data_IF_735191644872
#
_entry.id   IF_735191644872
#
_cell.length_a   1.000
_cell.length_b   1.000
_cell.length_c   1.000
_cell.angle_alpha   90.00
_cell.angle_beta   90.00
_cell.angle_gamma   90.00
#
_symmetry.space_group_name_H-M   'P 1'
#
loop_
_entity.id
_entity.type
_entity.pdbx_description
1 polymer ?
#
# COMPACT_ATOMS: atom_id res chain seq x y z
N UNK A 1 2.01 20.52 -6.63
CA UNK A 1 3.25 19.84 -7.35
C UNK A 1 3.72 21.45 -7.51
N UNK A 2 4.95 21.66 -7.17
CA UNK A 2 5.84 23.10 -7.54
C UNK A 2 6.92 21.90 -8.49
N UNK A 3 7.04 22.39 -9.24
CA UNK A 3 8.04 21.94 -10.01
C UNK A 3 9.33 21.91 -9.66
N UNK A 4 10.20 21.34 -9.12
CA UNK A 4 11.63 21.84 -9.04
C UNK A 4 12.15 21.01 -9.98
N UNK A 5 13.32 22.15 -10.28
CA UNK A 5 14.08 22.49 -11.15
C UNK A 5 15.10 23.31 -10.69
N UNK A 6 16.05 23.22 -9.97
CA UNK A 6 17.08 23.97 -9.02
C UNK A 6 18.12 24.65 -10.05
N UNK A 7 17.82 24.73 -11.35
CA UNK A 7 18.94 24.72 -12.15
C UNK A 7 19.33 26.08 -12.61
N UNK A 8 19.35 27.03 -11.51
CA UNK A 8 19.72 28.45 -12.18
C UNK A 8 19.22 29.41 -11.22
N UNK A 9 18.13 29.30 -10.05
CA UNK A 9 18.20 30.13 -9.07
C UNK A 9 19.34 30.90 -8.23
N UNK A 10 20.06 31.87 -7.92
CA UNK A 10 21.15 32.44 -7.35
C UNK A 10 20.59 32.07 -6.04
N UNK A 11 21.75 31.28 -4.81
CA UNK A 11 21.41 30.80 -4.07
C UNK A 11 21.18 32.47 -2.77
N UNK A 12 20.86 33.62 -3.16
CA UNK A 12 20.43 34.69 -2.95
C UNK A 12 18.87 34.89 -2.67
N UNK A 13 18.65 35.01 -3.86
CA UNK A 13 16.91 34.49 -4.32
C UNK A 13 16.21 33.61 -3.57
N UNK A 14 17.08 32.29 -4.06
CA UNK A 14 16.58 31.31 -3.01
C UNK A 14 16.38 31.07 -1.77
N UNK A 15 17.40 31.84 -0.83
CA UNK A 15 17.16 32.12 0.47
C UNK A 15 16.26 32.76 0.62
N UNK A 16 15.73 34.79 0.29
CA UNK A 16 14.81 34.91 -0.03
C UNK A 16 13.93 34.60 0.03
N UNK A 17 13.17 33.55 -0.99
CA UNK A 17 11.76 33.19 -1.65
C UNK A 17 11.70 32.42 0.12
N UNK A 18 12.46 31.43 0.09
CA UNK A 18 12.27 30.13 0.82
C UNK A 18 11.97 30.96 2.48
N UNK A 19 12.34 32.27 2.64
CA UNK A 19 12.40 32.79 4.15
C UNK A 19 10.97 33.40 3.86
N UNK A 20 10.95 34.35 2.71
CA UNK A 20 9.23 34.78 3.06
C UNK A 20 8.18 33.90 2.90
N UNK A 21 8.08 32.68 2.28
CA UNK A 21 7.76 31.53 2.03
C UNK A 21 6.80 31.20 3.66
N UNK A 22 8.27 30.79 4.68
CA UNK A 22 8.24 31.23 6.13
C UNK A 22 7.22 31.92 7.01
N UNK A 23 7.28 33.15 6.35
CA UNK A 23 6.77 34.27 7.15
C UNK A 23 7.82 34.88 8.21
N UNK A 24 9.11 34.66 7.63
CA UNK A 24 10.19 35.34 8.56
C UNK A 24 11.16 36.68 7.60
N UNK A 25 11.20 37.72 8.74
CA UNK A 25 11.95 38.48 8.40
C UNK A 25 13.21 38.22 8.52
N UNK A 26 14.11 39.11 7.66
CA UNK A 26 15.78 39.02 7.71
C UNK A 26 16.27 39.11 9.05
N UNK A 27 15.75 39.88 10.15
CA UNK A 27 16.06 39.68 11.38
C UNK A 27 15.96 38.65 12.13
N UNK A 28 14.73 38.04 12.24
CA UNK A 28 14.21 36.84 12.82
C UNK A 28 14.65 35.38 11.92
N UNK A 29 15.17 35.46 10.40
CA UNK A 29 16.43 34.34 10.30
C UNK A 29 17.59 34.54 10.49
N UNK A 30 17.98 35.57 10.85
CA UNK A 30 19.68 35.97 11.07
C UNK A 30 19.65 35.73 12.89
N UNK A 31 18.23 35.75 13.51
CA UNK A 31 18.29 35.72 15.06
C UNK A 31 18.35 33.73 15.22
N UNK A 32 17.81 33.53 14.14
CA UNK A 32 17.45 31.72 14.26
C UNK A 32 18.74 30.98 13.30
N UNK A 33 19.54 31.98 13.15
CA UNK A 33 21.12 31.27 12.55
C UNK A 33 22.26 31.86 13.26
N UNK A 34 21.91 32.61 13.86
CA UNK A 34 23.14 33.44 15.22
C UNK A 34 23.87 34.19 14.05
N UNK A 35 23.36 35.19 13.16
CA UNK A 35 24.27 36.01 12.78
C UNK A 35 23.50 37.02 12.56
N UNK A 36 24.22 38.38 11.76
CA UNK A 36 23.36 39.55 11.86
C UNK A 36 22.74 40.02 10.91
N UNK A 37 21.23 40.79 10.76
CA UNK A 37 20.81 41.02 9.74
C UNK A 37 21.31 41.46 8.49
N UNK A 38 22.40 42.17 8.65
CA UNK A 38 22.79 42.55 7.62
C UNK A 38 23.74 41.81 6.37
N UNK A 39 24.00 40.46 7.65
CA UNK A 39 24.85 39.65 6.62
C UNK A 39 23.62 38.99 5.93
N UNK A 40 22.51 38.64 6.51
CA UNK A 40 21.60 38.09 5.59
C UNK A 40 21.17 38.79 4.41
N UNK A 41 21.13 39.98 4.43
CA UNK A 41 20.46 41.06 3.41
C UNK A 41 22.07 41.32 2.16
N UNK A 42 23.13 40.97 2.99
CA UNK A 42 23.90 40.66 1.73
C UNK A 42 24.18 39.49 0.71
N UNK A 43 23.45 38.39 1.65
CA UNK A 43 23.43 37.06 1.10
C UNK A 43 22.34 36.95 0.34
N UNK A 44 21.57 37.26 0.70
CA UNK A 44 20.09 37.89 -0.25
C UNK A 44 19.94 38.71 -1.46
N UNK A 45 20.97 39.37 -1.23
CA UNK A 45 21.95 40.54 -2.57
C UNK A 45 22.45 40.25 -3.64
N UNK A 46 22.71 38.74 -3.57
CA UNK A 46 24.00 38.12 -4.33
C UNK A 46 25.45 38.93 -3.67
N UNK A 47 25.58 39.90 -2.93
CA UNK A 47 26.95 40.41 -2.33
C UNK A 47 27.86 39.45 -1.68
N UNK A 48 27.25 38.61 -1.33
CA UNK A 48 27.67 37.78 -0.24
C UNK A 48 27.32 36.14 -0.52
N UNK A 49 28.34 35.49 -0.84
CA UNK A 49 28.48 33.55 -0.73
C UNK A 49 28.39 33.23 1.12
N UNK A 50 27.20 32.42 1.52
CA UNK A 50 27.39 32.03 3.16
C UNK A 50 28.37 31.42 3.03
N UNK A 51 29.37 31.12 3.98
CA UNK A 51 30.25 30.19 3.99
C UNK A 51 29.64 29.00 4.57
N UNK A 52 30.34 27.31 4.50
CA UNK A 52 29.57 26.44 4.69
C UNK A 52 28.80 26.86 6.05
N UNK A 53 29.44 26.92 7.50
CA UNK A 53 28.54 26.54 8.39
C UNK A 53 27.28 27.70 8.61
N UNK A 54 27.46 28.67 8.01
CA UNK A 54 26.23 29.59 7.76
C UNK A 54 25.31 28.89 7.03
N UNK A 55 25.92 28.21 5.65
CA UNK A 55 24.67 27.35 4.95
C UNK A 55 24.19 26.35 5.37
N UNK A 56 25.13 25.73 6.09
CA UNK A 56 24.41 24.62 6.84
C UNK A 56 23.27 25.18 8.16
N UNK A 57 23.38 25.75 9.02
CA UNK A 57 22.53 26.54 9.33
C UNK A 57 21.56 27.65 9.02
N UNK A 58 21.38 27.84 7.97
CA UNK A 58 20.43 28.36 6.94
C UNK A 58 19.52 27.46 6.21
N UNK A 59 20.42 25.99 5.85
CA UNK A 59 19.63 24.77 5.44
C UNK A 59 18.58 24.84 6.31
N UNK A 60 19.54 24.19 7.76
CA UNK A 60 18.44 23.24 8.68
C UNK A 60 17.10 24.14 8.97
N UNK A 61 16.97 25.70 9.15
CA UNK A 61 16.58 26.55 9.55
C UNK A 61 15.15 27.02 8.39
N UNK A 62 15.62 26.76 6.79
CA UNK A 62 15.26 26.76 5.73
C UNK A 62 14.59 25.70 5.39
N UNK A 63 14.65 24.53 6.49
CA UNK A 63 14.45 22.96 5.91
C UNK A 63 14.67 22.81 4.13
N UNK A 64 15.50 23.24 3.62
CA UNK A 64 16.02 22.86 2.43
C UNK A 64 17.37 22.87 1.84
N UNK A 65 18.00 22.05 1.80
CA UNK A 65 20.18 21.75 1.35
C UNK A 65 19.97 22.55 0.75
N UNK A 66 20.73 24.17 0.49
CA UNK A 66 21.43 25.40 -0.04
C UNK A 66 22.47 24.69 -0.80
N UNK A 67 22.52 25.17 -2.61
CA UNK A 67 23.89 24.73 -3.22
C UNK A 67 25.27 25.63 -2.64
N UNK A 68 26.26 25.36 -3.00
CA UNK A 68 27.49 25.65 -2.82
C UNK A 68 27.42 27.12 -3.63
N UNK A 69 27.14 26.99 -4.69
CA UNK A 69 27.42 27.98 -6.12
C UNK A 69 26.41 28.15 -6.53
N UNK A 70 26.27 29.25 -7.55
CA UNK A 70 25.32 29.39 -9.16
C UNK A 70 26.04 29.32 -10.14
N UNK A 71 27.61 28.52 -9.86
CA UNK A 71 28.29 28.42 -11.03
C UNK A 71 28.64 27.22 -11.08
N UNK A 72 28.99 26.53 -12.09
CA UNK A 72 29.79 25.32 -12.57
C UNK A 72 31.26 24.75 -12.09
N UNK A 73 31.56 24.13 -10.64
CA UNK A 73 32.53 23.96 -10.40
C UNK A 73 33.76 23.19 -10.67
N UNK A 74 34.80 23.24 -10.47
CA UNK A 74 35.95 22.61 -11.00
C UNK A 74 35.89 20.71 -10.25
N UNK A 75 36.70 19.37 -11.43
CA UNK A 75 35.64 18.53 -10.19
C UNK A 75 36.48 17.98 -9.44
N UNK A 76 37.17 18.16 -8.43
CA UNK A 76 37.94 18.08 -6.72
C UNK A 76 36.75 18.80 -6.22
N UNK A 77 36.50 20.35 -6.70
CA UNK A 77 35.10 20.78 -5.71
C UNK A 77 33.97 20.39 -5.94
N UNK A 78 33.67 19.66 -7.17
CA UNK A 78 32.35 19.19 -7.38
C UNK A 78 32.82 17.72 -6.49
N UNK A 79 33.08 16.76 -6.02
CA UNK A 79 33.38 16.37 -5.14
C UNK A 79 32.75 16.28 -3.35
N UNK A 80 33.65 17.75 -3.25
CA UNK A 80 33.64 18.07 -1.99
C UNK A 80 32.48 18.89 -1.47
N UNK A 81 31.32 19.54 -2.77
CA UNK A 81 30.85 19.38 -3.06
C UNK A 81 29.34 18.83 -2.83
N UNK A 82 29.45 17.62 -2.99
CA UNK A 82 28.63 16.42 -3.58
C UNK A 82 28.41 15.90 -1.38
N UNK A 83 29.68 16.33 -0.91
CA UNK A 83 29.50 15.47 0.22
C UNK A 83 29.20 16.87 1.33
N UNK A 84 29.61 17.47 1.03
CA UNK A 84 28.89 19.06 2.17
C UNK A 84 26.94 18.98 1.62
N UNK A 85 26.82 18.59 0.15
CA UNK A 85 25.34 18.13 0.21
C UNK A 85 24.16 17.26 0.98
N UNK A 86 25.67 16.50 0.78
CA UNK A 86 24.43 14.94 1.29
C UNK A 86 24.53 15.70 3.05
N UNK A 87 25.59 15.60 3.50
CA UNK A 87 25.32 16.40 5.09
C UNK A 87 24.68 17.25 5.25
N UNK A 88 24.42 17.96 4.60
CA UNK A 88 23.36 19.35 4.76
C UNK A 88 21.65 18.85 4.31
N UNK A 89 21.88 18.01 3.55
CA UNK A 89 20.52 17.35 3.24
C UNK A 89 20.27 15.97 4.56
N UNK A 90 21.12 15.31 4.86
CA UNK A 90 21.14 14.82 6.17
C UNK A 90 20.72 15.65 7.38
N UNK A 91 21.28 16.64 7.57
CA UNK A 91 20.91 17.66 8.86
C UNK A 91 19.51 18.01 8.53
N UNK A 92 19.04 18.45 7.27
CA UNK A 92 17.43 19.22 7.44
C UNK A 92 16.53 17.92 7.54
N UNK A 93 17.19 16.56 6.72
CA UNK A 93 16.42 15.56 7.48
C UNK A 93 16.38 15.36 8.79
N UNK A 94 17.02 15.07 9.73
CA UNK A 94 17.04 14.49 11.14
C UNK A 94 16.54 15.90 11.89
N UNK A 95 16.64 17.33 11.59
CA UNK A 95 15.90 18.51 11.75
C UNK A 95 14.72 18.15 11.68
N UNK A 96 13.75 17.54 10.74
CA UNK A 96 12.27 17.36 10.31
C UNK A 96 11.92 16.20 10.93
N UNK A 97 12.58 15.13 11.34
CA UNK A 97 11.87 13.96 11.55
C UNK A 97 13.15 12.41 11.86
N UNK A 98 13.46 12.66 12.95
CA UNK A 98 14.73 12.09 13.98
C UNK A 98 14.30 10.74 13.52
N UNK A 99 12.75 10.04 13.54
CA UNK A 99 12.69 8.42 13.25
C UNK A 99 13.37 8.22 11.77
N UNK A 100 12.94 9.18 10.93
CA UNK A 100 13.18 8.49 9.80
C UNK A 100 14.93 8.78 9.38
N UNK A 101 15.48 9.98 9.75
CA UNK A 101 16.85 9.76 9.81
C UNK A 101 17.83 8.48 10.24
N UNK A 102 17.62 8.33 11.34
CA UNK A 102 17.74 6.98 12.15
C UNK A 102 17.59 5.74 11.26
N UNK A 103 16.13 5.57 10.42
CA UNK A 103 16.06 4.88 9.74
C UNK A 103 17.00 4.36 8.27
N UNK A 104 17.06 5.92 7.86
CA UNK A 104 18.09 6.07 6.96
C UNK A 104 19.51 5.77 7.03
N UNK A 105 20.01 5.81 8.23
CA UNK A 105 21.41 5.60 9.12
C UNK A 105 21.78 4.09 9.00
N UNK A 106 20.56 3.49 9.51
CA UNK A 106 20.91 2.35 9.68
C UNK A 106 20.53 1.44 8.34
N UNK A 107 20.15 2.27 7.62
CA UNK A 107 19.94 1.45 5.97
C UNK A 107 21.57 1.59 4.88
N UNK A 108 21.76 2.88 5.50
CA UNK A 108 23.27 3.47 4.87
C UNK A 108 24.10 2.33 5.33
N UNK A 109 24.16 2.37 7.15
CA UNK A 109 25.41 1.32 7.82
C UNK A 109 25.08 0.26 6.86
N UNK A 110 24.22 -0.87 6.83
CA UNK A 110 23.75 -1.91 5.99
C UNK A 110 24.18 -2.20 4.87
N UNK A 111 24.41 -0.88 3.55
CA UNK A 111 24.72 -0.92 2.64
C UNK A 111 26.46 -1.11 2.55
N UNK A 112 27.08 -0.24 3.84
CA UNK A 112 28.31 -0.25 3.76
C UNK A 112 28.82 -1.89 3.91
N UNK A 113 28.56 -1.78 4.87
CA UNK A 113 28.52 -3.53 5.20
C UNK A 113 28.39 -4.42 4.02
N UNK A 114 27.39 -4.89 3.70
CA UNK A 114 27.01 -6.07 2.24
C UNK A 114 27.91 -5.31 1.39
N UNK A 115 28.62 -4.12 1.40
CA UNK A 115 29.69 -3.61 0.09
C UNK A 115 30.74 -4.40 0.53
N UNK A 116 30.92 -4.26 1.93
CA UNK A 116 32.77 -4.28 2.51
C UNK A 116 33.04 -6.03 2.52
N UNK A 117 31.49 -6.86 2.65
CA UNK A 117 31.60 -8.30 2.66
C UNK A 117 32.31 -9.12 0.93
N UNK A 118 32.65 -10.22 1.49
CA UNK A 118 33.71 -11.02 0.10
C UNK A 118 32.50 -11.42 -1.03
N UNK A 119 33.09 -11.89 -1.85
CA UNK A 119 32.55 -11.93 -3.25
C UNK A 119 31.36 -13.36 -2.96
N UNK A 120 31.72 -13.85 -2.07
CA UNK A 120 30.79 -15.28 -1.91
C UNK A 120 29.13 -14.75 -1.32
N UNK A 121 29.21 -13.80 -0.83
CA UNK A 121 27.41 -13.15 -0.92
C UNK A 121 27.22 -12.15 -2.08
N UNK A 122 28.34 -12.24 -2.56
CA UNK A 122 27.33 -11.25 -3.95
C UNK A 122 26.10 -11.41 -4.54
N UNK A 123 25.84 -13.09 -4.23
CA UNK A 123 23.93 -12.72 -4.62
C UNK A 123 23.03 -12.39 -4.13
N UNK A 124 23.50 -12.88 -2.66
CA UNK A 124 22.53 -12.38 -1.66
C UNK A 124 22.51 -10.67 -1.31
N UNK A 125 23.80 -9.90 -1.72
CA UNK A 125 23.64 -8.38 -2.16
C UNK A 125 22.72 -8.03 -3.06
N UNK A 126 23.04 -8.68 -4.14
CA UNK A 126 22.01 -8.34 -5.56
C UNK A 126 20.69 -8.45 -5.38
N UNK A 127 20.35 -9.84 -4.21
CA UNK A 127 19.29 -9.60 -3.81
C UNK A 127 18.29 -8.54 -2.97
N UNK A 128 19.09 -7.99 -1.97
CA UNK A 128 19.08 -7.08 -1.08
C UNK A 128 19.00 -5.89 -1.50
N UNK A 129 19.82 -5.42 -2.84
CA UNK A 129 19.36 -4.28 -3.38
C UNK A 129 18.13 -4.29 -4.44
N UNK A 130 18.14 -5.52 -5.19
CA UNK A 130 16.77 -5.59 -5.58
C UNK A 130 15.53 -4.72 -4.72
N UNK A 131 15.68 -5.55 -3.16
CA UNK A 131 14.52 -5.47 -2.63
C UNK A 131 14.41 -3.75 -1.86
N UNK A 132 15.76 -3.56 -1.82
CA UNK A 132 15.56 -1.73 -1.26
C UNK A 132 15.06 -1.10 -2.35
N UNK A 133 15.31 -0.82 -4.19
CA UNK A 133 15.05 -0.06 -5.29
C UNK A 133 13.35 -0.60 -5.01
N UNK A 134 12.79 -1.42 -5.13
CA UNK A 134 11.35 -2.36 -4.58
C UNK A 134 10.90 -1.01 -3.53
N UNK A 135 11.28 -1.09 -2.59
CA UNK A 135 10.59 -0.43 -1.27
C UNK A 135 10.41 1.33 -1.62
N UNK A 136 12.08 1.41 -2.03
CA UNK A 136 12.09 3.27 -2.65
C UNK A 136 11.09 3.05 -3.64
N UNK A 137 10.79 2.93 -4.76
CA UNK A 137 9.65 2.62 -5.62
C UNK A 137 7.99 2.58 -4.85
N UNK A 138 7.77 1.85 -4.17
CA UNK A 138 6.70 2.25 -3.26
C UNK A 138 6.78 2.91 -2.57
N UNK A 139 7.71 3.53 -1.49
CA UNK A 139 7.67 4.62 -0.58
C UNK A 139 7.33 5.98 -1.74
N UNK A 140 7.80 6.53 -2.91
CA UNK A 140 7.82 7.32 -3.96
C UNK A 140 6.46 7.52 -3.82
N UNK A 141 5.56 6.20 -4.35
CA UNK A 141 4.08 6.68 -4.57
C UNK A 141 2.64 7.34 -3.63
N UNK A 142 3.44 6.73 -2.48
CA UNK A 142 2.57 7.37 -0.90
C UNK A 142 2.28 8.37 -1.29
N UNK A 143 2.77 9.26 -1.47
CA UNK A 143 2.21 10.99 -1.64
C UNK A 143 1.27 10.60 -3.08
N UNK A 144 0.92 10.12 -3.68
CA UNK A 144 0.19 10.26 -4.56
C UNK A 144 -1.25 9.77 -4.22
N UNK A 145 -1.05 9.18 -3.03
CA UNK A 145 -2.45 8.18 -2.51
C UNK A 145 -2.58 7.08 -3.25
N UNK A 146 -1.80 6.62 -4.36
CA UNK A 146 -1.71 5.26 -4.45
C UNK A 146 -0.54 4.84 -4.65
N UNK A 147 0.03 3.56 -4.53
CA UNK A 147 0.98 2.59 -4.64
C UNK A 147 0.55 1.40 -5.92
N UNK A 148 1.63 1.50 -6.36
CA UNK A 148 1.47 -0.22 -7.45
C UNK A 148 2.52 -1.10 -6.67
N UNK A 149 1.99 -1.83 -5.98
CA UNK A 149 3.13 -2.64 -5.24
C UNK A 149 2.67 -4.53 -6.25
N UNK A 150 4.31 -4.51 -7.19
CA UNK A 150 4.90 -5.40 -7.71
C UNK A 150 4.07 -7.29 -7.23
N UNK A 151 4.60 -8.37 -7.71
CA UNK A 151 3.89 -9.75 -7.83
C UNK A 151 4.02 -9.79 -6.56
N UNK A 152 4.95 -9.42 -5.20
CA UNK A 152 4.91 -9.45 -3.81
C UNK A 152 4.22 -9.62 -2.69
N UNK A 153 3.33 -8.49 -3.33
CA UNK A 153 2.27 -8.44 -2.23
C UNK A 153 1.80 -9.63 -1.36
N UNK A 154 2.01 -9.47 -0.11
CA UNK A 154 1.58 -10.67 0.62
C UNK A 154 0.13 -10.57 1.35
N UNK A 155 -0.67 -11.65 1.87
CA UNK A 155 -1.54 -11.72 2.63
C UNK A 155 -1.48 -10.45 3.69
N UNK A 156 -0.40 -10.48 4.09
CA UNK A 156 -0.23 -9.24 5.12
C UNK A 156 -0.53 -7.88 4.99
N UNK A 157 -0.16 -7.68 3.64
CA UNK A 157 -0.05 -6.41 3.05
C UNK A 157 -2.05 -5.98 3.05
N UNK A 158 -2.42 -7.04 2.70
CA UNK A 158 -3.91 -6.96 2.84
C UNK A 158 -4.53 -7.20 4.11
N UNK A 159 -3.60 -7.90 5.32
CA UNK A 159 -4.72 -7.92 6.21
C UNK A 159 -4.13 -6.40 6.85
N UNK A 160 -3.06 -5.52 6.51
CA UNK A 160 -2.83 -3.99 7.17
C UNK A 160 -3.91 -2.99 6.90
N UNK A 161 -4.50 -3.73 5.94
CA UNK A 161 -5.60 -2.50 5.15
C UNK A 161 -7.09 -2.98 5.56
N UNK A 162 -7.11 -4.60 5.96
CA UNK A 162 -8.51 -4.87 6.18
C UNK A 162 -8.50 -4.72 7.97
N UNK A 163 -7.74 -4.87 8.59
CA UNK A 163 -8.36 -4.60 10.06
C UNK A 163 -8.19 -2.78 10.22
N UNK A 164 -8.26 -2.10 9.18
CA UNK A 164 -8.26 -0.72 9.62
C UNK A 164 -9.87 -0.61 9.30
N UNK A 165 -10.48 -1.79 9.11
CA UNK A 165 -12.44 -1.59 8.72
C UNK A 165 -13.10 -1.30 9.87
N UNK A 166 -14.03 0.09 9.80
CA UNK A 166 -14.87 0.36 10.77
C UNK A 166 -16.11 -0.03 10.32
N UNK A 167 -16.50 0.18 9.32
CA UNK A 167 -17.97 -0.28 8.71
C UNK A 167 -18.25 -1.46 7.81
N UNK A 168 -17.20 -1.62 6.42
CA UNK A 168 -17.29 -2.55 5.82
C UNK A 168 -16.10 -3.71 4.98
N UNK A 169 -16.13 -4.46 4.47
CA UNK A 169 -15.27 -5.36 3.90
C UNK A 169 -15.81 -5.60 3.00
N UNK A 170 -15.55 -5.35 1.28
CA UNK A 170 -16.07 -6.08 0.48
C UNK A 170 -14.79 -6.86 -0.48
N UNK A 171 -14.94 -7.74 -0.76
CA UNK A 171 -13.98 -8.73 -1.73
C UNK A 171 -14.55 -9.37 -2.67
N UNK A 172 -14.00 -9.64 -3.75
CA UNK A 172 -14.38 -10.67 -5.14
C UNK A 172 -12.78 -11.13 -5.07
N UNK A 173 -13.35 -12.58 -5.32
CA UNK A 173 -12.11 -13.39 -5.31
C UNK A 173 -12.51 -14.34 -6.82
N UNK A 174 -11.95 -13.69 -7.94
CA UNK A 174 -11.88 -14.22 -9.48
C UNK A 174 -9.97 -15.26 -9.86
N UNK A 175 -9.84 -15.53 -8.69
CA UNK A 175 -8.67 -16.16 -9.25
C UNK A 175 -8.37 -17.42 -8.25
N UNK A 176 -7.82 -18.53 -8.77
CA UNK A 176 -8.00 -19.71 -8.26
C UNK A 176 -7.52 -19.48 -6.32
N UNK A 177 -8.07 -20.69 -5.71
CA UNK A 177 -8.10 -20.83 -4.28
C UNK A 177 -6.85 -20.74 -3.68
N UNK A 178 -5.63 -20.84 -4.65
CA UNK A 178 -4.26 -21.61 -4.25
C UNK A 178 -3.63 -20.37 -3.33
N UNK A 179 -4.04 -19.00 -3.76
CA UNK A 179 -3.87 -17.87 -3.26
C UNK A 179 -4.25 -17.28 -1.55
N UNK A 180 -5.42 -18.03 -1.59
CA UNK A 180 -5.88 -17.87 -0.44
C UNK A 180 -6.22 -19.32 0.60
N UNK A 181 -5.65 -20.40 -0.18
CA UNK A 181 -6.34 -21.28 0.74
C UNK A 181 -5.00 -22.50 1.71
N UNK A 182 -4.10 -21.76 1.39
CA UNK A 182 -2.81 -22.14 2.04
C UNK A 182 -2.10 -21.92 3.32
N UNK A 183 -1.01 -21.95 4.33
CA UNK A 183 -0.79 -21.46 5.16
C UNK A 183 -0.54 -20.29 5.58
N UNK A 184 -0.04 -19.47 4.31
CA UNK A 184 -0.26 -17.91 4.27
C UNK A 184 -1.76 -17.04 3.57
N UNK A 185 -3.12 -18.02 3.87
CA UNK A 185 -4.32 -17.29 3.84
C UNK A 185 -4.58 -17.37 5.35
N UNK A 186 -4.01 -18.42 6.62
CA UNK A 186 -4.71 -18.73 7.47
C UNK A 186 -4.83 -17.26 8.17
N UNK A 187 -3.39 -16.05 8.17
CA UNK A 187 -3.28 -15.05 8.83
C UNK A 187 -4.41 -14.33 8.51
N UNK A 188 -5.04 -14.41 7.18
CA UNK A 188 -6.35 -13.52 6.59
C UNK A 188 -7.31 -14.42 7.18
N UNK A 189 -7.51 -15.10 7.14
CA UNK A 189 -9.01 -15.64 7.64
C UNK A 189 -9.42 -15.59 9.51
N UNK A 190 -8.10 -15.25 10.03
CA UNK A 190 -8.06 -15.05 11.69
C UNK A 190 -8.30 -13.53 11.63
N UNK A 191 -8.19 -13.14 10.53
CA UNK A 191 -8.10 -11.55 10.43
C UNK A 191 -9.83 -11.23 10.37
N UNK A 192 -10.16 -11.80 9.09
CA UNK A 192 -11.70 -12.05 8.69
C UNK A 192 -12.41 -12.09 9.62
N UNK A 193 -12.30 -13.44 10.75
CA UNK A 193 -13.08 -14.12 12.21
C UNK A 193 -12.84 -12.76 13.40
N UNK A 194 -11.55 -12.03 13.58
CA UNK A 194 -11.67 -11.55 14.33
C UNK A 194 -12.59 -10.04 14.13
N UNK A 195 -12.62 -9.45 13.17
CA UNK A 195 -13.60 -8.78 12.47
C UNK A 195 -14.96 -8.76 12.37
N UNK A 196 -15.63 -10.43 12.36
CA UNK A 196 -16.39 -10.39 12.36
C UNK A 196 -17.31 -10.88 13.50
N UNK A 197 -16.37 -11.28 14.44
CA UNK A 197 -16.48 -11.55 16.07
C UNK A 197 -16.94 -10.01 16.81
N UNK A 198 -16.40 -8.93 16.10
CA UNK A 198 -16.84 -7.38 16.63
C UNK A 198 -18.40 -6.90 16.70
N UNK A 199 -18.83 -7.18 17.99
CA UNK A 199 -20.47 -6.76 18.03
C UNK A 199 -20.30 -5.04 18.42
N UNK A 200 -21.65 -4.26 18.51
CA UNK A 200 -22.63 -3.67 18.94
C UNK A 200 -21.85 -2.23 17.64
N UNK A 201 -21.10 -1.31 17.85
CA UNK A 201 -21.06 -0.30 17.37
C UNK A 201 -19.91 -0.29 16.72
N UNK A 202 -18.55 -1.32 16.82
CA UNK A 202 -17.75 -1.83 16.34
C UNK A 202 -18.03 -3.05 15.24
N UNK A 203 -19.46 -3.12 15.36
CA UNK A 203 -19.65 -4.60 14.08
C UNK A 203 -19.12 -3.64 12.46
N UNK A 204 -18.98 -4.03 11.79
CA UNK A 204 -18.44 -4.69 10.76
C UNK A 204 -19.00 -5.43 9.47
N UNK A 205 -19.41 -5.03 8.73
CA UNK A 205 -20.21 -5.23 7.21
C UNK A 205 -19.44 -6.29 6.72
N UNK A 206 -19.02 -7.97 6.29
CA UNK A 206 -18.43 -8.37 5.88
C UNK A 206 -18.82 -9.13 4.53
N UNK A 207 -18.53 -8.78 3.56
CA UNK A 207 -19.24 -9.78 2.05
C UNK A 207 -17.90 -10.18 1.11
N UNK A 208 -17.90 -11.64 0.71
CA UNK A 208 -16.90 -12.01 0.02
C UNK A 208 -17.83 -12.76 -1.31
N UNK A 209 -17.55 -12.34 -2.56
CA UNK A 209 -17.84 -13.00 -4.27
C UNK A 209 -16.70 -13.97 -4.55
N UNK A 210 -16.95 -15.07 -4.45
CA UNK A 210 -16.11 -15.98 -5.25
C UNK A 210 -16.95 -16.70 -6.59
N UNK A 211 -16.10 -16.15 -7.68
CA UNK A 211 -16.11 -16.12 -9.13
C UNK A 211 -15.13 -17.54 -9.22
N UNK A 212 -15.65 -18.21 -9.73
CA UNK A 212 -15.39 -19.92 -9.71
C UNK A 212 -15.61 -20.75 -11.54
N UNK A 213 -14.97 -21.17 -12.20
CA UNK A 213 -15.29 -22.17 -13.34
C UNK A 213 -16.07 -23.52 -12.44
N UNK A 214 -15.79 -24.21 -11.60
CA UNK A 214 -16.46 -25.58 -11.01
C UNK A 214 -16.48 -25.41 -10.16
N UNK A 215 -17.94 -25.98 -9.09
CA UNK A 215 -17.71 -25.51 -8.03
C UNK A 215 -16.99 -26.56 -6.93
N UNK A 216 -16.53 -27.54 -7.97
CA UNK A 216 -15.42 -28.28 -7.13
C UNK A 216 -14.23 -27.32 -6.60
N UNK A 217 -13.93 -26.82 -7.34
CA UNK A 217 -12.63 -25.35 -6.70
C UNK A 217 -13.29 -25.00 -5.17
N UNK A 218 -13.91 -25.12 -4.70
CA UNK A 218 -14.29 -24.60 -3.42
C UNK A 218 -13.92 -25.73 -2.34
N UNK A 219 -13.80 -26.91 -2.63
CA UNK A 219 -13.65 -28.04 -2.13
C UNK A 219 -12.39 -27.89 -0.82
N UNK A 220 -11.09 -27.73 -1.10
CA UNK A 220 -10.11 -27.38 -0.59
C UNK A 220 -10.61 -25.92 0.30
N UNK A 221 -11.75 -25.57 -0.07
CA UNK A 221 -11.76 -24.51 0.91
C UNK A 221 -13.00 -24.20 1.67
N UNK A 222 -13.78 -25.33 1.61
CA UNK A 222 -14.81 -25.86 2.20
C UNK A 222 -14.95 -25.56 3.74
N UNK A 223 -14.11 -25.60 4.89
CA UNK A 223 -14.25 -25.50 5.90
C UNK A 223 -14.27 -24.06 6.31
N UNK A 224 -13.24 -23.43 5.75
CA UNK A 224 -12.85 -21.35 5.81
C UNK A 224 -14.27 -21.14 5.52
N UNK A 225 -14.69 -21.52 3.75
CA UNK A 225 -15.88 -20.62 3.73
C UNK A 225 -16.92 -21.45 4.99
N UNK A 226 -17.49 -22.42 5.40
CA UNK A 226 -18.47 -22.59 6.44
C UNK A 226 -18.28 -22.18 7.42
N UNK A 227 -16.53 -21.92 8.18
CA UNK A 227 -16.84 -21.30 9.08
C UNK A 227 -17.14 -19.69 9.09
N UNK A 228 -16.57 -19.19 8.24
CA UNK A 228 -17.25 -17.39 8.29
C UNK A 228 -18.04 -17.78 7.73
N UNK A 229 -19.27 -18.15 6.98
CA UNK A 229 -20.42 -18.41 7.04
C UNK A 229 -21.35 -18.20 8.25
N UNK A 230 -20.72 -19.40 8.75
CA UNK A 230 -21.13 -19.60 10.65
C UNK A 230 -21.11 -17.98 11.65
N UNK A 231 -19.76 -17.53 10.97
CA UNK A 231 -19.20 -15.91 11.57
C UNK A 231 -20.14 -14.71 11.12
N UNK A 232 -21.11 -15.01 10.07
CA UNK A 232 -21.85 -14.11 9.84
C UNK A 232 -21.56 -13.37 8.55
N UNK A 233 -20.35 -13.58 7.79
CA UNK A 233 -19.71 -13.36 6.73
C UNK A 233 -20.46 -13.44 5.73
N UNK A 234 -21.11 -12.74 4.80
CA UNK A 234 -21.48 -13.10 3.51
C UNK A 234 -20.93 -13.81 2.48
N UNK A 235 -21.20 -14.90 1.80
CA UNK A 235 -20.46 -15.48 0.86
C UNK A 235 -21.73 -15.57 -0.34
N UNK A 236 -20.95 -15.33 -1.42
CA UNK A 236 -21.81 -15.60 -2.57
C UNK A 236 -20.55 -16.26 -4.01
N UNK A 237 -20.93 -17.21 -4.32
CA UNK A 237 -20.81 -18.05 -5.32
C UNK A 237 -20.87 -18.00 -7.20
N UNK A 238 -20.45 -17.27 -7.64
CA UNK A 238 -20.41 -17.22 -9.39
C UNK A 238 -19.82 -17.84 -10.06
N UNK A 239 -20.48 -18.81 -11.16
CA UNK A 239 -20.07 -19.05 -12.32
C UNK A 239 -19.33 -17.94 -13.14
N UNK A 240 -18.12 -18.43 -13.49
CA UNK A 240 -17.13 -17.61 -14.31
C UNK A 240 -17.80 -16.88 -15.10
N UNK A 241 -18.32 -17.82 -15.94
CA UNK A 241 -19.53 -18.13 -17.48
C UNK A 241 -20.33 -16.73 -17.41
N UNK A 242 -20.93 -16.07 -15.94
CA UNK A 242 -21.48 -14.94 -15.37
C UNK A 242 -20.96 -13.87 -15.54
N UNK A 243 -19.44 -13.53 -15.46
CA UNK A 243 -18.93 -12.67 -14.86
C UNK A 243 -17.14 -12.85 -15.37
N UNK A 244 -17.21 -13.03 -16.35
CA UNK A 244 -16.16 -13.74 -17.16
C UNK A 244 -14.94 -12.73 -16.98
N UNK A 245 -15.44 -11.31 -16.78
CA UNK A 245 -14.05 -9.85 -16.65
C UNK A 245 -13.88 -9.64 -15.40
N UNK A 246 -14.76 -10.80 -14.08
CA UNK A 246 -14.90 -10.39 -12.99
C UNK A 246 -12.73 -10.67 -12.69
N UNK A 247 -12.32 -9.74 -11.77
CA UNK A 247 -10.91 -9.49 -11.09
C UNK A 247 -11.25 -9.32 -9.97
N UNK A 248 -9.71 -9.74 -9.57
CA UNK A 248 -9.90 -9.81 -7.74
C UNK A 248 -10.03 -7.87 -7.10
N UNK A 249 -11.00 -8.14 -6.22
CA UNK A 249 -11.14 -6.41 -5.93
C UNK A 249 -11.21 -6.85 -4.10
N UNK A 250 -10.71 -5.47 -3.63
CA UNK A 250 -10.95 -5.53 -2.14
C UNK A 250 -11.38 -4.11 -1.80
N UNK A 251 -12.32 -3.79 -1.38
CA UNK A 251 -12.43 -2.54 -0.76
C UNK A 251 -13.40 -2.51 0.66
N UNK A 252 -11.65 -1.30 1.23
CA UNK A 252 -12.68 -1.16 3.10
C UNK A 252 -13.21 0.02 3.00
N UNK A 253 -13.78 0.07 3.88
CA UNK A 253 -15.43 0.63 4.04
C UNK A 253 -15.50 1.65 2.72
N UNK A 254 -15.09 3.05 2.85
CA UNK A 254 -15.02 3.40 1.26
C UNK A 254 -13.40 4.77 1.29
N UNK A 255 -12.47 3.88 2.36
CA UNK A 255 -11.59 4.25 2.13
C UNK A 255 -10.59 4.16 1.61
N UNK A 256 -10.76 2.57 1.52
CA UNK A 256 -8.91 1.80 0.50
C UNK A 256 -10.07 1.08 -0.45
N UNK A 257 -9.17 0.78 -1.91
CA UNK A 257 -9.36 -0.10 -2.59
C UNK A 257 -8.09 -0.72 -3.02
N UNK A 258 -8.22 -2.36 -3.28
CA UNK A 258 -7.34 -2.88 -3.56
C UNK A 258 -7.29 -3.61 -4.42
N UNK A 259 -7.15 -3.48 -5.98
CA UNK A 259 -7.08 -4.27 -7.22
C UNK A 259 -6.04 -5.19 -7.78
N UNK A 260 -6.13 -6.52 -8.52
CA UNK A 260 -5.33 -6.57 -9.45
C UNK A 260 -4.97 -5.63 -10.85
N UNK A 261 -3.58 -5.80 -10.93
CA UNK A 261 -3.33 -5.35 -12.26
C UNK A 261 -2.95 -6.77 -13.01
N UNK A 262 -3.47 -6.78 -14.01
CA UNK A 262 -3.23 -8.40 -14.74
C UNK A 262 -3.13 -7.48 -16.05
N UNK A 263 -1.57 -8.76 -16.77
CA UNK A 263 -1.42 -8.67 -18.09
C UNK A 263 -2.14 -9.36 -18.92
N UNK A 264 -2.84 -8.02 -19.41
CA UNK A 264 -3.79 -8.35 -21.58
C UNK A 264 -3.58 -9.78 -22.25
N UNK A 265 -2.11 -10.20 -22.15
CA UNK A 265 -1.47 -10.43 -22.66
C UNK A 265 -0.76 -12.25 -22.17
N UNK A 266 -0.51 -12.37 -20.69
CA UNK A 266 -0.25 -12.84 -20.44
C UNK A 266 -1.14 -14.01 -19.23
N UNK A 267 -2.26 -13.22 -18.88
CA UNK A 267 -3.04 -13.91 -17.79
C UNK A 267 -2.71 -13.99 -16.74
N UNK A 268 -1.79 -13.43 -16.59
CA UNK A 268 -1.17 -13.21 -15.13
C UNK A 268 -1.37 -11.89 -14.39
N UNK A 269 -1.41 -12.13 -13.11
CA UNK A 269 -1.56 -10.74 -12.05
C UNK A 269 -0.08 -10.10 -11.98
N UNK A 270 0.33 -8.93 -12.45
CA UNK A 270 1.69 -8.65 -12.51
C UNK A 270 2.08 -7.46 -10.99
N UNK A 271 0.77 -6.91 -10.46
CA UNK A 271 0.75 -6.38 -9.64
C UNK A 271 -0.37 -6.33 -8.56
N UNK A 272 -0.47 -5.43 -7.44
CA UNK A 272 -1.90 -4.99 -6.89
C UNK A 272 -1.45 -3.53 -6.69
N UNK A 273 -2.36 -2.69 -6.94
CA UNK A 273 -2.88 -1.53 -6.93
C UNK A 273 -3.21 -1.42 -5.30
N UNK A 274 -2.76 -0.40 -4.87
CA UNK A 274 -3.54 0.04 -3.76
C UNK A 274 -4.21 1.16 -4.01
N UNK A 275 -5.43 1.99 -3.59
CA UNK A 275 -5.81 3.05 -3.66
C UNK A 275 -6.78 3.89 -2.38
N UNK A 276 -6.17 5.41 -2.29
CA UNK A 276 -7.29 5.63 -1.49
C UNK A 276 -7.46 6.98 -2.04
N UNK A 277 -7.92 7.22 -2.83
CA UNK A 277 -8.59 7.84 -3.91
C UNK A 277 -10.24 7.71 -4.41
N UNK A 278 -10.74 8.47 -3.88
CA UNK A 278 -12.15 8.26 -4.20
C UNK A 278 -12.85 7.69 -5.48
N UNK A 279 -12.62 8.45 -6.36
CA UNK A 279 -12.76 7.79 -8.00
C UNK A 279 -12.50 6.28 -8.07
N UNK A 280 -11.21 6.15 -7.52
CA UNK A 280 -11.06 4.34 -7.86
C UNK A 280 -11.84 3.73 -7.10
N UNK A 281 -12.09 4.28 -5.57
CA UNK A 281 -13.37 3.31 -4.84
C UNK A 281 -14.24 3.31 -5.24
N UNK A 282 -14.74 4.17 -5.98
CA UNK A 282 -16.50 4.46 -6.43
C UNK A 282 -16.24 3.65 -7.56
N UNK A 283 -15.26 3.38 -8.30
CA UNK A 283 -15.10 2.22 -9.84
C UNK A 283 -15.07 0.80 -8.61
N UNK A 284 -14.14 0.68 -8.25
CA UNK A 284 -14.23 -0.77 -7.60
C UNK A 284 -15.32 -1.24 -6.52
N UNK A 285 -15.97 -0.16 -6.20
CA UNK A 285 -17.43 -0.67 -5.22
C UNK A 285 -18.54 -0.80 -6.10
N UNK A 286 -18.51 -0.07 -7.49
CA UNK A 286 -19.21 -0.19 -8.19
C UNK A 286 -19.23 -1.74 -9.19
N UNK A 287 -17.79 -2.16 -9.19
CA UNK A 287 -17.64 -3.22 -9.94
C UNK A 287 -18.01 -4.60 -9.36
N UNK A 288 -18.25 -4.11 -7.89
CA UNK A 288 -18.64 -5.45 -6.21
C UNK A 288 -19.90 -5.02 -6.70
N UNK A 289 -20.70 -4.10 -6.64
CA UNK A 289 -22.42 -3.93 -6.78
C UNK A 289 -22.97 -4.99 -7.97
N UNK A 290 -22.12 -4.77 -8.93
CA UNK A 290 -22.74 -5.53 -10.42
C UNK A 290 -22.45 -7.08 -9.88
N UNK A 291 -21.41 -7.44 -9.21
CA UNK A 291 -21.21 -8.29 -9.31
C UNK A 291 -22.63 -9.27 -7.86
N UNK A 292 -22.78 -8.62 -7.04
CA UNK A 292 -23.83 -9.07 -6.22
C UNK A 292 -25.08 -8.65 -6.15
N UNK A 293 -25.48 -7.74 -7.47
CA UNK A 293 -26.41 -7.90 -7.98
C UNK A 293 -26.97 -9.26 -9.27
N UNK A 294 -26.28 -10.41 -9.12
CA UNK A 294 -26.09 -11.10 -9.61
C UNK A 294 -27.54 -12.01 -9.06
N UNK A 295 -27.25 -12.07 -7.86
CA UNK A 295 -28.26 -13.11 -6.58
C UNK A 295 -29.62 -12.45 -6.69
N UNK A 296 -30.05 -11.28 -7.61
CA UNK A 296 -31.19 -11.22 -7.69
C UNK A 296 -32.03 -11.37 -8.48
N UNK A 297 -30.86 -11.89 -9.69
CA UNK A 297 -31.21 -12.55 -11.06
C UNK A 297 -31.56 -14.36 -10.59
N UNK A 298 -30.94 -14.51 -9.81
CA UNK A 298 -30.89 -16.33 -9.72
C UNK A 298 -29.39 -16.34 -10.57
N UNK A 299 -28.64 -15.68 -10.48
CA UNK A 299 -27.14 -16.24 -11.38
C UNK A 299 -26.00 -16.01 -10.42
N UNK A 300 -26.43 -16.66 -9.18
CA UNK A 300 -25.38 -16.70 -7.78
C UNK A 300 -26.00 -17.59 -6.60
N UNK A 301 -24.87 -17.98 -6.22
CA UNK A 301 -25.22 -18.63 -4.57
C UNK A 301 -25.00 -18.18 -3.22
N UNK A 302 -26.05 -18.07 -2.63
CA UNK A 302 -25.60 -17.01 -1.27
C UNK A 302 -25.58 -18.19 -0.42
N UNK A 303 -24.23 -19.05 0.01
CA UNK A 303 -24.16 -19.97 1.36
C UNK A 303 -24.34 -19.59 2.58
N UNK A 304 -25.27 -18.56 2.80
CA UNK A 304 -25.76 -18.11 3.96
C UNK A 304 -27.03 -18.88 3.46
N UNK A 305 -27.61 -18.29 2.65
CA UNK A 305 -28.94 -19.19 2.82
C UNK A 305 -28.91 -20.46 3.27
N UNK A 306 -27.82 -21.27 1.93
CA UNK A 306 -28.17 -22.46 2.07
C UNK A 306 -27.63 -23.07 3.01
N UNK A 307 -26.71 -22.62 4.30
CA UNK A 307 -26.43 -23.34 5.72
C UNK A 307 -27.48 -22.90 6.56
N UNK A 308 -28.27 -21.75 6.57
CA UNK A 308 -29.51 -21.58 7.37
C UNK A 308 -30.53 -22.61 6.81
N UNK A 309 -30.77 -23.20 5.67
CA UNK A 309 -31.73 -24.07 6.11
C UNK A 309 -31.78 -25.80 6.35
N UNK A 310 -32.12 -26.18 6.73
CA UNK A 310 -32.73 -27.85 7.21
C UNK A 310 -32.15 -28.68 5.92
N UNK A 311 -31.01 -29.32 6.60
CA UNK A 311 -30.64 -30.23 7.27
C UNK A 311 -29.38 -29.28 7.78
N UNK A 312 -28.88 -28.60 6.81
CA UNK A 312 -27.35 -28.18 7.05
C UNK A 312 -27.47 -27.29 8.62
N UNK A 313 -28.60 -26.28 8.84
CA UNK A 313 -28.78 -25.32 9.89
C UNK A 313 -28.36 -25.82 11.19
N UNK A 314 -28.20 -27.08 11.54
CA UNK A 314 -28.44 -28.21 12.62
C UNK A 314 -26.80 -28.36 13.08
N UNK A 315 -26.04 -28.54 12.14
CA UNK A 315 -25.06 -28.87 12.18
C UNK A 315 -23.97 -27.70 12.77
N UNK A 316 -22.86 -27.58 13.54
CA UNK A 316 -22.22 -26.21 14.35
C UNK A 316 -20.62 -26.73 13.67
N UNK A 317 -20.47 -27.25 12.88
CA UNK A 317 -19.09 -27.97 12.22
C UNK A 317 -18.90 -28.69 11.08
N UNK A 318 -18.57 -28.59 10.01
CA UNK A 318 -18.49 -29.52 8.69
C UNK A 318 -17.92 -30.65 9.28
N UNK A 319 -17.24 -30.79 10.16
CA UNK A 319 -16.81 -32.63 10.22
C UNK A 319 -18.02 -33.63 11.35
N UNK A 320 -19.02 -33.03 11.69
CA UNK A 320 -20.13 -33.63 12.32
C UNK A 320 -20.76 -34.49 11.25
N UNK A 321 -20.63 -35.73 11.58
CA UNK A 321 -21.27 -36.67 10.63
C UNK A 321 -21.79 -36.32 9.34
N UNK A 322 -22.64 -36.48 8.51
CA UNK A 322 -22.78 -36.45 7.23
C UNK A 322 -22.82 -34.99 6.67
N UNK A 323 -22.30 -33.71 7.74
CA UNK A 323 -22.58 -32.24 7.24
C UNK A 323 -21.91 -32.22 6.09
N UNK A 324 -20.47 -32.43 5.83
CA UNK A 324 -19.71 -32.22 4.77
C UNK A 324 -20.24 -32.34 3.54
N UNK A 325 -20.84 -33.74 3.35
CA UNK A 325 -21.30 -34.36 2.34
C UNK A 325 -22.81 -33.26 1.80
N UNK A 326 -23.79 -33.51 2.86
CA UNK A 326 -25.17 -32.70 2.44
C UNK A 326 -24.65 -31.09 2.38
N UNK A 327 -23.39 -30.41 2.45
CA UNK A 327 -23.45 -29.02 2.28
C UNK A 327 -22.92 -29.11 0.61
N UNK A 328 -21.51 -30.50 0.29
CA UNK A 328 -21.47 -30.59 -1.10
C UNK A 328 -22.66 -31.04 -1.76
N UNK A 329 -23.39 -31.86 -1.72
CA UNK A 329 -24.31 -32.33 -2.52
C UNK A 329 -25.70 -30.98 -2.92
N UNK A 330 -25.99 -30.32 -1.54
CA UNK A 330 -26.80 -28.95 -1.51
C UNK A 330 -26.10 -27.79 -2.47
N UNK A 331 -24.18 -27.36 -2.28
CA UNK A 331 -23.90 -27.16 -3.47
C UNK A 331 -24.04 -27.23 -4.77
N UNK A 332 -23.84 -28.28 -4.81
CA UNK A 332 -23.83 -28.82 -6.32
C UNK A 332 -25.07 -28.81 -7.20
N UNK A 333 -26.46 -28.97 -6.37
CA UNK A 333 -27.38 -28.71 -6.31
C UNK A 333 -27.60 -27.35 -7.12
N UNK A 334 -27.71 -26.64 -6.01
CA UNK A 334 -27.43 -24.76 -6.16
C UNK A 334 -26.66 -24.50 -7.56
N UNK A 335 -25.53 -25.13 -7.85
CA UNK A 335 -24.83 -25.04 -8.92
C UNK A 335 -25.39 -25.17 -10.16
N UNK A 336 -26.18 -26.46 -10.31
CA UNK A 336 -26.02 -27.21 -11.45
C UNK A 336 -27.73 -26.32 -11.81
N UNK A 337 -28.49 -25.55 -10.91
CA UNK A 337 -30.06 -24.78 -10.85
C UNK A 337 -29.62 -23.91 -11.82
N UNK A 338 -28.21 -22.93 -11.20
CA UNK A 338 -27.91 -21.77 -11.83
C UNK A 338 -28.69 -21.95 -13.61
N UNK A 339 -28.84 -21.06 -14.01
CA UNK A 339 -29.02 -20.73 -15.60
C UNK A 339 -27.42 -20.62 -16.23
N UNK A 340 -27.90 -21.25 -17.72
CA UNK A 340 -26.74 -21.02 -18.42
C UNK A 340 -26.65 -19.72 -18.79
N UNK A 341 -25.43 -19.51 -19.23
CA UNK A 341 -24.72 -17.81 -19.02
C UNK A 341 -25.29 -16.93 -20.05
#
# INVERSE_FOLDING_TARGET
MTRYDPVGEPIGDLIRRLRKERGLTQKSLADKVKCSRSQIQQIESGARIPQRPLRESLSAVLGVPLPASGRTVAPAEAADTRADNLRMGFNVLLGRDPVAAEHALRIAQGLVAAGAAGPEVASLRAIAMRQLERAENVLAQVPSRVARVPEWNTVADWCTVIEQATRSVRMVHAAGFAAIGGEVGDEYHATMLRLAARTGSATVDIHRIYVIDSVSDLWPYDDRLWQMTRAGIGNLVVKRSHAPNAQGVLVVDERFAISGDYDTLREGRLASRFSTLQPDIDFQVNRFEKLEALRRRGKAIRINDLIANPPLSQFTSLDVGECRGLFHAALEQAWDELPPA
#
